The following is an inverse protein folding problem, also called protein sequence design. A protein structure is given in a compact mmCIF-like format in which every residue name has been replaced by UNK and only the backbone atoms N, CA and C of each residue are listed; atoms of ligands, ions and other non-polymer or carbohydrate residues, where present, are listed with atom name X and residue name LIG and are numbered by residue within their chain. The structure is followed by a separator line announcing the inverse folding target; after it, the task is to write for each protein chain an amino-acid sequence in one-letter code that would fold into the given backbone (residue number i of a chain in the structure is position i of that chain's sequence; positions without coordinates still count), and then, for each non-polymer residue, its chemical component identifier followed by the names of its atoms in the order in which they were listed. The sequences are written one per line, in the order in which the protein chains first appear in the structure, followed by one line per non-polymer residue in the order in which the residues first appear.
data_IF_241327009339
#
_entry.id   IF_241327009339
#
_cell.length_a   1.000
_cell.length_b   1.000
_cell.length_c   1.000
_cell.angle_alpha   90.00
_cell.angle_beta   90.00
_cell.angle_gamma   90.00
#
_symmetry.space_group_name_H-M   'P 1'
#
loop_
_entity.id
_entity.type
_entity.pdbx_description
1 polymer ?
#
# COMPACT_ATOMS: atom_id res chain seq x y z
N UNK A 1 -3.68 -17.97 10.13
CA UNK A 1 -3.69 -17.95 8.74
C UNK A 1 -3.31 -16.66 8.25
N UNK A 2 -4.47 -15.48 8.19
CA UNK A 2 -4.01 -13.98 7.76
C UNK A 2 -2.77 -13.80 7.84
N UNK A 3 -1.63 -13.35 8.99
CA UNK A 3 -0.52 -13.26 8.79
C UNK A 3 0.26 -14.17 8.42
N UNK A 4 0.36 -15.37 7.81
CA UNK A 4 1.14 -16.34 6.85
C UNK A 4 0.76 -15.77 5.92
N UNK A 5 -0.17 -15.15 5.66
CA UNK A 5 -0.78 -14.91 3.92
C UNK A 5 0.16 -13.90 3.66
N UNK A 6 0.24 -12.50 4.72
CA UNK A 6 0.65 -11.25 4.80
C UNK A 6 2.25 -11.39 5.01
N UNK A 7 2.83 -12.15 5.49
CA UNK A 7 4.42 -12.13 5.17
C UNK A 7 4.60 -12.56 3.93
N UNK A 8 4.20 -13.57 3.29
CA UNK A 8 4.18 -14.37 1.82
C UNK A 8 3.95 -13.24 0.79
N UNK A 9 3.10 -12.13 0.92
CA UNK A 9 3.07 -11.23 0.01
C UNK A 9 4.45 -10.19 0.17
N UNK A 10 4.62 -9.89 1.27
CA UNK A 10 5.65 -8.85 2.03
C UNK A 10 7.28 -9.84 1.16
N UNK A 11 7.42 -11.04 1.16
CA UNK A 11 8.17 -11.55 0.67
C UNK A 11 8.36 -11.84 -0.40
N UNK A 12 7.08 -12.08 -1.45
CA UNK A 12 7.51 -12.16 -2.49
C UNK A 12 7.55 -10.78 -3.31
N UNK A 13 6.91 -9.80 -2.69
CA UNK A 13 6.85 -8.15 -3.22
C UNK A 13 8.73 -7.90 -2.73
N UNK A 14 9.37 -8.37 -1.64
CA UNK A 14 10.77 -8.17 -2.16
C UNK A 14 11.33 -8.53 -2.63
N UNK A 15 11.45 -9.65 -3.65
CA UNK A 15 12.14 -10.37 -4.32
C UNK A 15 11.64 -10.10 -5.81
N UNK A 16 10.60 -8.97 -5.89
CA UNK A 16 10.70 -8.09 -7.50
C UNK A 16 8.89 -8.48 -7.92
N UNK A 17 8.33 -9.46 -7.14
CA UNK A 17 6.74 -10.09 -7.65
C UNK A 17 6.16 -8.36 -7.13
N UNK A 18 5.53 -8.05 -8.34
CA UNK A 18 4.61 -7.42 -8.64
C UNK A 18 3.63 -7.00 -8.29
N UNK A 19 2.93 -8.50 -8.90
CA UNK A 19 1.22 -9.01 -8.30
C UNK A 19 1.09 -9.09 -7.00
N UNK A 20 2.06 -9.07 -6.16
CA UNK A 20 2.39 -9.46 -4.90
C UNK A 20 2.00 -8.28 -4.08
N UNK A 21 2.49 -7.43 -4.40
CA UNK A 21 2.74 -5.74 -4.24
C UNK A 21 1.10 -5.19 -4.76
N UNK A 22 0.47 -5.63 -5.90
CA UNK A 22 -0.68 -5.43 -6.03
C UNK A 22 -1.43 -5.85 -5.17
N UNK A 23 -1.64 -6.87 -4.56
CA UNK A 23 -2.44 -7.41 -3.46
C UNK A 23 -2.14 -6.69 -2.26
N UNK A 24 -0.93 -6.04 -1.81
CA UNK A 24 -0.81 -4.91 -0.76
C UNK A 24 -2.02 -4.20 -0.80
N UNK A 25 -1.55 -3.32 -2.25
CA UNK A 25 -2.13 -2.05 -2.48
C UNK A 25 -3.73 -2.66 -2.38
N UNK A 26 -4.53 -3.38 -3.01
CA UNK A 26 -5.76 -3.56 -3.00
C UNK A 26 -6.70 -3.96 -1.68
N UNK A 27 -5.51 -4.47 -0.99
CA UNK A 27 -5.64 -4.62 0.60
C UNK A 27 -5.71 -3.30 1.66
N UNK A 28 -4.92 -2.38 1.25
CA UNK A 28 -4.70 -1.34 2.20
C UNK A 28 -5.14 -0.03 1.76
N UNK A 29 -5.18 0.03 0.15
CA UNK A 29 -5.98 1.61 -0.29
C UNK A 29 -7.35 2.12 0.26
N UNK A 30 -8.30 1.58 0.99
CA UNK A 30 -9.06 1.78 1.56
C UNK A 30 -8.48 2.88 2.84
N UNK A 31 -7.61 2.01 3.38
CA UNK A 31 -7.76 2.34 5.24
C UNK A 31 -6.50 3.65 4.70
N UNK A 32 -5.73 3.44 3.68
CA UNK A 32 -4.27 4.83 3.64
C UNK A 32 -5.40 5.87 3.01
N UNK A 33 -5.72 5.67 1.91
CA UNK A 33 -6.92 6.82 1.60
C UNK A 33 -7.52 7.60 2.68
N UNK A 34 -8.52 6.72 3.52
CA UNK A 34 -9.29 7.48 4.54
C UNK A 34 -8.59 8.29 5.70
N UNK A 35 -7.27 7.54 5.80
CA UNK A 35 -6.16 8.34 6.98
C UNK A 35 -5.57 9.39 6.61
N UNK A 36 -4.96 9.66 4.99
CA UNK A 36 -4.59 10.61 4.03
C UNK A 36 -5.77 11.61 3.96
N UNK A 37 -6.98 11.61 3.71
CA UNK A 37 -8.19 12.06 4.24
C UNK A 37 -8.81 12.86 5.38
N UNK A 38 -8.47 12.06 5.97
CA UNK A 38 -8.21 12.61 7.58
C UNK A 38 -7.66 13.83 7.81
N UNK A 39 -6.31 14.01 7.69
CA UNK A 39 -5.62 15.09 7.44
C UNK A 39 -5.71 16.04 6.22
N UNK A 40 -5.94 15.66 5.06
CA UNK A 40 -5.84 16.58 3.94
C UNK A 40 -7.46 17.28 3.86
N UNK A 41 -8.31 16.56 4.16
CA UNK A 41 -9.62 17.08 4.20
C UNK A 41 -10.08 17.31 2.63
N UNK A 42 -9.95 16.37 1.61
CA UNK A 42 -9.87 17.32 0.48
C UNK A 42 -9.56 15.68 -0.79
N UNK A 43 -10.73 15.04 -1.53
CA UNK A 43 -10.33 13.71 -1.75
C UNK A 43 -9.03 13.55 -2.57
N UNK A 44 -9.05 14.63 -3.74
CA UNK A 44 -8.05 14.78 -4.65
C UNK A 44 -7.07 14.46 -4.16
N UNK A 45 -6.47 15.64 -2.91
CA UNK A 45 -4.80 15.17 -1.98
C UNK A 45 -4.72 13.94 -1.28
N UNK A 46 -5.98 13.67 -1.19
CA UNK A 46 -5.79 12.13 -0.15
C UNK A 46 -5.50 11.03 -1.56
N UNK A 47 -6.08 11.26 -2.43
CA UNK A 47 -5.81 10.31 -3.27
C UNK A 47 -4.19 10.32 -4.03
N UNK A 48 -3.77 11.33 -4.21
CA UNK A 48 -2.34 11.53 -4.35
C UNK A 48 -1.45 11.19 -3.24
N UNK A 49 -1.69 11.26 -1.56
CA UNK A 49 -0.77 11.48 -0.61
C UNK A 49 -0.69 9.56 -0.63
N UNK A 50 -2.11 9.13 -0.88
CA UNK A 50 -1.78 7.66 -0.72
C UNK A 50 -1.14 6.82 -1.59
N UNK A 51 -1.15 7.67 -3.27
CA UNK A 51 -0.09 7.23 -3.97
C UNK A 51 0.67 6.98 -3.82
N UNK A 52 1.64 8.19 -3.46
CA UNK A 52 2.81 8.77 -2.88
C UNK A 52 3.26 7.40 -2.15
N UNK A 53 2.53 7.17 -0.67
CA UNK A 53 2.32 6.62 0.30
C UNK A 53 2.73 4.86 -0.48
N UNK A 54 2.20 4.49 -0.97
CA UNK A 54 2.53 3.68 -1.47
C UNK A 54 3.41 3.17 -2.62
N UNK A 55 4.05 3.78 -3.09
CA UNK A 55 5.04 4.53 -3.86
C UNK A 55 6.47 4.83 -3.03
N UNK A 56 6.43 5.06 -2.33
CA UNK A 56 7.20 4.99 -0.83
C UNK A 56 7.51 3.86 -0.24
N UNK A 57 6.56 3.29 0.12
CA UNK A 57 6.32 1.80 0.58
C UNK A 57 7.15 0.58 -0.33
N UNK A 58 6.95 0.71 -1.95
CA UNK A 58 7.72 0.23 -3.17
C UNK A 58 8.54 0.00 -2.69
N UNK A 59 9.66 1.15 -2.63
CA UNK A 59 11.15 1.48 -3.13
C UNK A 59 11.60 0.74 -1.92
N UNK A 60 11.08 1.08 -0.93
CA UNK A 60 11.70 1.05 0.97
C UNK A 60 11.67 -1.13 0.70
N UNK A 61 10.75 -1.37 0.30
CA UNK A 61 10.78 -2.83 -0.15
C UNK A 61 11.33 -3.46 -0.97
N UNK A 62 12.60 -2.70 -1.72
CA UNK A 62 13.61 -3.20 -2.68
C UNK A 62 14.96 -3.02 -1.54
#
# INVERSE_FOLDING_TARGET
MRRKKESSLIRRSRQGDTAAFGEIIRRYQHLVFATAFQVVKNPTLAEDVAQEAFVTAFQSLK
#
